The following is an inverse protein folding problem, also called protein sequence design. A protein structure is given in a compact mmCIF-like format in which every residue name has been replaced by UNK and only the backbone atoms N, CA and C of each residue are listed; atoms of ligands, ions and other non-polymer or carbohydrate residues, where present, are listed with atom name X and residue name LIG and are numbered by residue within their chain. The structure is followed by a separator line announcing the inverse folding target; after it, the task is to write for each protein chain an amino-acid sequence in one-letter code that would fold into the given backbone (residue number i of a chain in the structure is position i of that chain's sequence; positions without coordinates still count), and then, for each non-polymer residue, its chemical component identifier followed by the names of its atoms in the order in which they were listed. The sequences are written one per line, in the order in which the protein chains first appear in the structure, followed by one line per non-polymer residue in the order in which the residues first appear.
data_IF_954585581640
#
_entry.id   IF_954585581640
#
_cell.length_a   1.000
_cell.length_b   1.000
_cell.length_c   1.000
_cell.angle_alpha   90.00
_cell.angle_beta   90.00
_cell.angle_gamma   90.00
#
_symmetry.space_group_name_H-M   'P 1'
#
loop_
_entity.id
_entity.type
_entity.pdbx_description
1 polymer ?
#
# COMPACT_ATOMS: atom_id res chain seq x y z
N UNK A 1 -3.24 13.64 -5.07
CA UNK A 1 -2.82 12.28 -5.17
C UNK A 1 -1.15 12.19 -4.85
N UNK A 2 -1.11 11.38 -3.51
CA UNK A 2 -0.17 11.41 -2.68
C UNK A 2 0.58 10.43 -3.30
N UNK A 3 2.26 10.54 -3.01
CA UNK A 3 2.99 8.96 -3.39
C UNK A 3 3.82 8.95 -2.48
N UNK A 4 3.54 7.69 -2.19
CA UNK A 4 4.73 7.47 -0.94
C UNK A 4 5.50 6.12 -1.58
N UNK A 5 6.69 5.64 -0.83
CA UNK A 5 7.42 4.65 -1.10
C UNK A 5 7.33 3.75 0.34
N UNK A 6 7.14 2.45 -0.30
CA UNK A 6 6.97 1.78 0.60
C UNK A 6 7.88 0.36 0.60
N UNK A 7 8.42 -0.10 1.83
CA UNK A 7 8.96 -1.59 1.96
C UNK A 7 8.09 -2.39 1.83
N UNK A 8 8.89 -4.05 1.96
CA UNK A 8 8.39 -5.31 2.20
C UNK A 8 7.92 -5.05 4.03
N UNK A 9 7.04 -5.26 4.58
CA UNK A 9 6.99 -5.04 5.90
C UNK A 9 5.58 -3.65 6.24
N UNK A 10 5.75 -2.95 5.36
CA UNK A 10 5.44 -1.07 5.95
C UNK A 10 4.26 -1.64 5.48
N UNK A 11 3.15 -0.39 6.74
CA UNK A 11 2.00 -0.49 6.01
C UNK A 11 1.95 0.83 5.84
N UNK A 12 -0.02 1.07 5.15
CA UNK A 12 -0.23 2.65 5.11
C UNK A 12 -2.07 2.62 6.03
N UNK A 13 -2.29 3.90 6.69
CA UNK A 13 -3.55 3.30 7.42
C UNK A 13 -3.96 4.63 5.93
N UNK A 14 -5.25 4.53 5.95
CA UNK A 14 -5.94 5.18 4.78
C UNK A 14 -7.37 5.16 5.60
N UNK A 15 -7.62 6.06 6.51
CA UNK A 15 -8.98 6.36 7.05
C UNK A 15 -8.95 5.12 8.34
N UNK A 16 -9.91 4.16 7.78
CA UNK A 16 -9.96 2.60 8.57
C UNK A 16 -9.46 2.19 8.02
N UNK A 17 -8.80 1.80 6.88
CA UNK A 17 -8.30 0.72 5.99
C UNK A 17 -6.93 0.59 6.23
N UNK A 18 -6.44 -0.68 6.48
CA UNK A 18 -4.89 -0.43 6.35
C UNK A 18 -4.29 -1.86 5.75
N UNK A 19 -3.19 -0.64 4.88
CA UNK A 19 -2.77 -1.95 3.82
C UNK A 19 -1.42 -2.26 4.14
N UNK A 20 -0.86 -3.37 4.35
CA UNK A 20 0.65 -3.92 4.58
C UNK A 20 0.86 -4.38 3.25
N UNK A 21 2.57 -4.17 3.07
CA UNK A 21 3.00 -4.50 2.05
C UNK A 21 3.25 -6.33 2.45
N UNK A 22 3.21 -7.08 2.05
CA UNK A 22 3.43 -8.24 2.43
C UNK A 22 4.74 -8.77 1.65
N UNK A 23 4.78 -8.82 0.02
CA UNK A 23 5.84 -8.48 -0.61
C UNK A 23 5.70 -8.30 -1.70
N UNK A 24 7.37 -7.81 -2.31
CA UNK A 24 7.43 -6.81 -3.49
C UNK A 24 8.45 -7.96 -4.46
N UNK A 25 7.85 -8.52 -5.59
CA UNK A 25 8.39 -9.07 -6.39
C UNK A 25 8.67 -8.07 -8.06
N UNK A 26 9.05 -8.39 -9.06
CA UNK A 26 9.75 -7.81 -9.71
C UNK A 26 8.70 -6.67 -10.73
N UNK A 27 7.75 -7.43 -10.46
CA UNK A 27 6.49 -7.17 -11.46
C UNK A 27 4.94 -6.75 -10.67
N UNK A 28 5.17 -7.61 -9.08
CA UNK A 28 4.00 -8.07 -8.40
C UNK A 28 4.23 -7.72 -7.66
N UNK A 29 3.17 -6.92 -6.63
CA UNK A 29 2.99 -6.35 -5.04
C UNK A 29 2.08 -7.31 -4.46
N UNK A 30 2.32 -7.77 -3.57
CA UNK A 30 1.20 -8.46 -2.76
C UNK A 30 1.10 -7.41 -1.49
N UNK A 31 -0.43 -6.86 -1.21
CA UNK A 31 -0.86 -6.00 -0.10
C UNK A 31 -2.09 -7.02 0.51
N UNK A 32 -1.69 -6.51 1.55
CA UNK A 32 -2.90 -6.97 2.41
C UNK A 32 -3.66 -5.61 3.03
N UNK A 33 -5.04 -5.86 3.01
CA UNK A 33 -6.50 -4.85 3.09
C UNK A 33 -6.87 -5.25 4.17
N UNK A 34 -6.72 -4.88 5.18
CA UNK A 34 -7.90 -4.74 6.57
C UNK A 34 -7.20 -6.15 7.24
N UNK A 35 -6.39 -6.71 7.25
CA UNK A 35 -5.68 -8.05 7.77
C UNK A 35 -6.30 -8.97 7.16
N UNK A 36 -7.53 -9.27 6.57
CA UNK A 36 -8.21 -10.18 6.36
C UNK A 36 -8.26 -10.37 4.44
N UNK A 37 -8.32 -9.26 3.76
CA UNK A 37 -7.99 -9.21 2.26
C UNK A 37 -6.80 -9.16 1.47
N UNK A 38 -6.28 -10.75 1.14
CA UNK A 38 -4.82 -10.38 0.06
C UNK A 38 -5.02 -9.61 -1.16
N UNK A 39 -4.32 -8.76 -1.85
CA UNK A 39 -4.65 -8.24 -3.11
C UNK A 39 -3.36 -8.22 -3.83
N UNK A 40 -3.23 -8.86 -4.95
CA UNK A 40 -1.98 -8.86 -5.94
C UNK A 40 -2.30 -7.69 -6.62
N UNK A 41 -1.24 -6.67 -6.64
CA UNK A 41 -1.48 -5.84 -8.25
C UNK A 41 0.17 -5.92 -8.95
N UNK A 42 -0.43 -5.84 -9.81
CA UNK A 42 0.96 -5.47 -11.09
C UNK A 42 1.85 -3.89 -10.87
N UNK A 43 2.79 -3.76 -11.12
CA UNK A 43 3.32 -2.43 -11.92
C UNK A 43 2.70 -1.79 -12.97
N UNK A 44 2.23 -0.69 -12.98
CA UNK A 44 1.66 0.31 -12.87
C UNK A 44 0.03 0.20 -13.03
N UNK A 45 -0.43 -1.25 -12.18
CA UNK A 45 -2.22 -1.36 -11.84
C UNK A 45 -2.35 -0.44 -10.82
N UNK A 46 -3.74 -0.51 -10.93
CA UNK A 46 -4.38 0.41 -9.38
C UNK A 46 -5.47 -0.31 -9.19
N UNK A 47 -5.54 -0.83 -7.60
CA UNK A 47 -6.56 -1.21 -7.36
C UNK A 47 -7.23 -0.37 -6.41
N UNK A 48 -8.69 -0.54 -6.72
CA UNK A 48 -9.80 0.69 -5.69
C UNK A 48 -10.17 0.20 -4.49
N UNK A 49 -9.71 0.88 -3.09
CA UNK A 49 -10.17 -0.40 -2.01
C UNK A 49 -11.10 0.00 -1.45
N UNK A 50 -12.04 1.57 -1.97
CA UNK A 50 -13.36 1.97 -1.16
C UNK A 50 -13.60 3.03 -2.35
N UNK A 51 -14.88 3.56 -2.26
CA UNK A 51 -15.41 4.75 -3.08
C UNK A 51 -14.99 5.99 -2.99
N UNK A 52 -14.06 6.11 -4.46
CA UNK A 52 -12.82 7.03 -4.63
C UNK A 52 -12.25 7.08 -3.45
N UNK A 53 -11.65 6.12 -3.20
CA UNK A 53 -10.32 5.63 -2.41
C UNK A 53 -9.73 4.52 -3.69
N UNK A 54 -8.24 4.70 -4.17
CA UNK A 54 -7.80 4.28 -5.31
C UNK A 54 -5.65 3.81 -4.70
N UNK A 55 -5.35 3.26 -5.13
CA UNK A 55 -3.88 2.70 -4.65
C UNK A 55 -3.33 2.34 -5.68
N UNK A 56 -2.63 2.44 -6.80
CA UNK A 56 -1.74 2.69 -7.61
C UNK A 56 -0.24 2.32 -7.18
N UNK A 57 0.46 0.92 -8.06
CA UNK A 57 1.84 0.84 -7.83
C UNK A 57 2.44 1.80 -9.25
N UNK A 58 3.03 2.90 -8.87
CA UNK A 58 3.91 3.72 -9.90
C UNK A 58 5.11 3.29 -10.32
N UNK A 59 5.81 2.79 -9.51
CA UNK A 59 7.34 1.57 -10.11
C UNK A 59 7.81 1.15 -8.74
N UNK A 60 8.09 0.26 -8.86
CA UNK A 60 8.97 -0.97 -8.15
C UNK A 60 10.81 -0.73 -8.40
N UNK A 61 11.57 -0.47 -7.29
CA UNK A 61 12.88 -0.47 -7.40
C UNK A 61 13.20 -0.99 -6.43
N UNK A 62 13.94 -2.49 -6.65
CA UNK A 62 14.90 -3.27 -5.42
C UNK A 62 14.22 -3.23 -4.03
N UNK A 63 13.61 -4.41 -4.02
CA UNK A 63 12.50 -4.14 -2.52
C UNK A 63 11.58 -2.75 -1.97
N UNK A 64 11.89 -2.20 -3.11
CA UNK A 64 10.47 -0.81 -3.05
C UNK A 64 9.68 -0.21 -4.05
N UNK A 65 8.25 -0.05 -3.51
CA UNK A 65 7.56 0.21 -3.92
C UNK A 65 7.13 1.38 -3.55
N UNK A 66 6.52 2.55 -4.88
CA UNK A 66 5.95 3.33 -4.60
C UNK A 66 4.34 3.41 -5.65
N UNK A 67 4.07 3.91 -4.23
CA UNK A 67 2.07 3.67 -4.25
C UNK A 67 2.05 5.18 -4.26
N UNK A 68 1.16 4.82 -4.94
CA UNK A 68 0.33 6.12 -5.67
C UNK A 68 -0.94 6.19 -4.75
N UNK A 69 -1.25 6.92 -3.75
CA UNK A 69 -2.52 6.89 -3.41
C UNK A 69 -3.44 7.91 -3.50
N UNK A 70 -4.54 7.97 -4.15
CA UNK A 70 -5.81 9.33 -4.19
C UNK A 70 -6.94 8.52 -2.99
N UNK A 71 -7.11 9.24 -2.75
CA UNK A 71 -8.01 9.65 -1.37
C UNK A 71 -8.71 10.98 -1.88
N UNK A 72 -10.26 11.63 -1.11
CA UNK A 72 -10.73 12.36 -0.69
C UNK A 72 -9.97 13.27 0.55
N UNK A 73 -9.72 14.39 0.63
CA UNK A 73 -10.03 15.14 1.54
C UNK A 73 -10.63 14.61 3.05
N UNK A 74 -11.73 14.08 3.01
CA UNK A 74 -12.14 13.28 4.41
C UNK A 74 -11.21 12.39 4.71
N UNK A 75 -10.48 11.76 4.07
CA UNK A 75 -9.99 10.79 4.52
C UNK A 75 -8.18 11.13 5.13
N UNK A 76 -8.07 10.11 6.38
CA UNK A 76 -6.77 10.82 6.81
C UNK A 76 -5.97 9.73 6.07
N UNK A 77 -4.66 9.86 6.06
CA UNK A 77 -4.00 8.89 5.78
C UNK A 77 -2.64 8.90 6.64
N UNK A 78 -2.65 7.84 7.28
CA UNK A 78 -1.02 7.81 8.41
C UNK A 78 -0.54 6.40 7.74
N UNK A 79 1.02 7.04 7.61
CA UNK A 79 1.84 6.17 7.71
C UNK A 79 2.55 4.99 9.23
N UNK A 80 1.98 4.35 9.40
CA UNK A 80 2.53 3.42 10.06
C UNK A 80 3.17 2.53 9.58
N UNK A 81 4.94 2.82 10.68
CA UNK A 81 5.48 1.69 10.46
C UNK A 81 5.23 0.65 11.47
N UNK A 82 4.89 -0.58 11.04
CA UNK A 82 5.17 -2.02 12.16
C UNK A 82 6.13 -2.13 12.33
N UNK A 83 6.09 -1.55 13.92
CA UNK A 83 8.01 -2.16 14.19
C UNK A 83 8.15 -3.74 14.10
N UNK A 84 9.30 -3.97 13.38
CA UNK A 84 9.42 -5.47 13.38
C UNK A 84 9.29 -5.63 15.15
N UNK A 85 8.70 -6.86 15.09
CA UNK A 85 8.39 -7.58 16.61
C UNK A 85 9.80 -7.97 16.50
N UNK A 86 10.70 -7.50 17.74
CA UNK A 86 12.15 -7.78 18.35
C UNK A 86 12.07 -9.04 19.09
N UNK A 87 12.49 -10.26 18.11
CA UNK A 87 12.88 -11.87 18.73
C UNK A 87 12.66 -12.28 20.40
#
# INVERSE_FOLDING_TARGET
MLILTRKLNESVVIGEDIITVLNINKCQIYLDVNISECVTINLKESVSIRENTSVTAVKIKEGQVKLGITAPDSVIIRREEVPEESE
#
